data_IF_343818865916
#
_entry.id   IF_343818865916
#
_cell.length_a   1.000
_cell.length_b   1.000
_cell.length_c   1.000
_cell.angle_alpha   90.00
_cell.angle_beta   90.00
_cell.angle_gamma   90.00
#
_symmetry.space_group_name_H-M   'P 1'
#
loop_
_entity.id
_entity.type
_entity.pdbx_description
1 polymer ?
#
# COMPACT_ATOMS: atom_id res chain seq x y z
N UNK A 1 12.63 -4.94 2.86
CA UNK A 1 11.48 -4.49 3.23
C UNK A 1 11.83 -3.35 3.50
N UNK A 2 12.84 -2.96 4.84
CA UNK A 2 12.66 -2.10 5.93
C UNK A 2 13.96 -0.94 4.92
N UNK A 3 14.84 -1.50 4.71
CA UNK A 3 15.50 -0.52 3.58
C UNK A 3 15.15 0.27 2.73
N UNK A 4 14.34 -0.37 1.61
CA UNK A 4 13.35 0.48 0.60
C UNK A 4 12.17 1.26 1.17
N UNK A 5 11.79 0.89 2.54
CA UNK A 5 11.17 1.83 2.48
C UNK A 5 11.04 2.79 3.59
N UNK A 6 12.74 2.53 4.14
CA UNK A 6 13.39 4.25 4.61
C UNK A 6 13.48 5.31 3.38
N UNK A 7 13.77 4.48 2.20
CA UNK A 7 13.52 5.83 0.94
C UNK A 7 12.39 6.39 0.70
N UNK A 8 10.83 5.73 0.66
CA UNK A 8 10.21 6.32 0.38
C UNK A 8 9.18 7.24 0.88
N UNK A 9 8.60 8.02 0.69
CA UNK A 9 7.23 8.65 1.40
C UNK A 9 6.25 8.73 1.62
N UNK A 10 5.90 7.46 0.58
CA UNK A 10 4.63 6.55 0.49
C UNK A 10 4.86 5.25 0.26
N UNK A 11 3.62 4.53 1.07
CA UNK A 11 4.04 2.80 0.98
C UNK A 11 2.67 2.45 0.60
N UNK A 12 2.65 1.32 -0.31
CA UNK A 12 1.28 0.62 0.33
C UNK A 12 1.29 -0.66 0.49
N UNK A 13 0.26 -1.08 1.13
CA UNK A 13 -0.19 -2.70 1.61
C UNK A 13 -0.80 -2.94 0.33
N UNK A 14 -0.03 -4.33 0.53
CA UNK A 14 -1.53 -5.08 -0.35
C UNK A 14 -1.54 -6.15 0.87
N UNK A 15 -2.76 -6.55 0.82
CA UNK A 15 -3.87 -7.66 1.57
C UNK A 15 -4.69 -7.96 0.64
N UNK A 16 -4.27 -9.34 0.69
CA UNK A 16 -5.03 -10.33 -0.14
C UNK A 16 -6.78 -10.53 0.96
N UNK A 17 -7.82 -10.28 -0.31
CA UNK A 17 -9.55 -10.29 -0.26
C UNK A 17 -9.69 -11.95 -0.19
N UNK A 18 -8.76 -13.28 -0.14
CA UNK A 18 -9.14 -14.16 0.12
C UNK A 18 -9.80 -14.88 0.93
N UNK A 19 -10.55 -15.52 1.07
CA UNK A 19 -10.74 -16.03 2.63
C UNK A 19 -9.67 -17.24 3.09
N UNK A 20 -9.46 -17.05 4.39
CA UNK A 20 -8.13 -17.70 5.35
C UNK A 20 -7.19 -16.75 5.10
N UNK A 21 -6.68 -16.47 3.81
CA UNK A 21 -5.46 -15.36 3.52
C UNK A 21 -5.16 -14.40 4.28
N UNK A 22 -6.86 -13.18 3.86
CA UNK A 22 -7.00 -12.74 5.51
C UNK A 22 -7.07 -12.35 6.65
N UNK A 23 -7.46 -13.63 7.30
CA UNK A 23 -7.45 -13.80 8.65
C UNK A 23 -6.14 -14.33 9.05
N UNK A 24 -5.37 -14.80 8.48
CA UNK A 24 -4.28 -15.51 8.48
C UNK A 24 -3.48 -14.27 9.01
N UNK A 25 -3.52 -13.63 7.75
CA UNK A 25 -2.79 -11.99 7.59
C UNK A 25 -3.04 -10.99 8.88
N UNK A 26 -3.87 -11.18 9.54
CA UNK A 26 -4.94 -9.94 10.01
C UNK A 26 -4.30 -11.17 11.70
N UNK A 27 -4.33 -12.09 11.88
CA UNK A 27 -3.98 -13.03 13.32
C UNK A 27 -2.99 -12.66 14.15
N UNK A 28 -2.80 -12.31 15.43
CA UNK A 28 -1.44 -11.75 16.35
C UNK A 28 -0.40 -12.54 16.04
N UNK A 29 0.20 -12.26 15.49
CA UNK A 29 1.95 -12.51 15.12
C UNK A 29 2.60 -12.82 13.59
N UNK A 30 2.04 -11.35 12.90
CA UNK A 30 1.93 -12.11 11.30
C UNK A 30 2.65 -10.75 10.99
N UNK A 31 3.21 -10.86 9.65
CA UNK A 31 4.43 -9.85 8.58
C UNK A 31 3.40 -8.59 8.86
N UNK A 32 1.91 -8.83 8.14
CA UNK A 32 1.12 -7.40 7.89
C UNK A 32 1.37 -6.28 9.26
N UNK A 33 1.11 -6.70 10.53
CA UNK A 33 1.36 -5.89 11.28
C UNK A 33 2.14 -5.74 11.92
N UNK A 34 3.33 -6.18 11.56
CA UNK A 34 4.92 -5.44 12.01
C UNK A 34 5.18 -4.66 10.79
N UNK A 35 4.98 -4.93 9.48
CA UNK A 35 5.08 -3.74 8.50
C UNK A 35 4.31 -2.73 8.68
N UNK A 36 3.06 -2.67 9.05
CA UNK A 36 2.47 -1.46 9.31
C UNK A 36 3.01 -0.66 10.33
N UNK A 37 3.14 -1.05 11.17
CA UNK A 37 3.89 -0.62 12.37
C UNK A 37 5.36 0.13 12.63
N UNK A 38 6.10 -0.67 11.75
CA UNK A 38 7.47 -0.03 10.50
C UNK A 38 7.33 1.07 9.83
N UNK A 39 6.27 0.93 8.77
CA UNK A 39 5.90 1.84 7.72
C UNK A 39 5.02 3.29 8.36
N UNK A 40 4.70 3.46 9.84
CA UNK A 40 4.11 4.68 9.96
C UNK A 40 4.55 5.50 10.07
N UNK A 41 5.61 6.04 9.43
CA UNK A 41 6.15 7.84 8.91
C UNK A 41 5.74 7.46 6.99
N UNK A 42 5.25 6.74 7.00
CA UNK A 42 4.95 6.28 5.38
C UNK A 42 3.33 6.77 5.10
N UNK A 43 2.88 8.04 3.62
CA UNK A 43 1.80 8.23 3.54
C UNK A 43 1.73 7.13 2.90
N UNK A 44 0.10 6.28 3.21
CA UNK A 44 0.22 5.17 2.88
C UNK A 44 -1.30 4.99 2.05
N UNK A 45 -1.04 3.59 1.38
CA UNK A 45 -2.36 3.23 0.22
C UNK A 45 -2.66 1.34 0.66
N UNK A 46 -3.86 1.52 0.73
CA UNK A 46 -4.08 -0.08 1.16
C UNK A 46 -4.95 -0.88 -0.15
N UNK A 47 -3.99 -1.59 -0.80
CA UNK A 47 -4.87 -2.22 -2.09
C UNK A 47 -5.10 -3.90 -1.42
N UNK A 48 -6.22 -3.81 -2.03
CA UNK A 48 -6.88 -5.22 -1.75
C UNK A 48 -7.10 -5.91 -2.87
N UNK A 49 -6.51 -7.51 -2.86
CA UNK A 49 -6.50 -8.51 -3.28
C UNK A 49 -8.13 -8.60 -4.02
N UNK A 50 -8.76 -8.78 -5.15
CA UNK A 50 -10.16 -8.82 -5.11
C UNK A 50 -10.53 -10.08 -6.30
N UNK A 51 -9.31 -10.17 -6.70
CA UNK A 51 -9.51 -11.56 -8.03
C UNK A 51 -9.86 -12.59 -7.67
N UNK A 52 -9.11 -12.96 -6.95
CA UNK A 52 -10.10 -14.61 -6.31
C UNK A 52 -11.15 -15.13 -6.48
N UNK A 53 -10.94 -16.44 -7.31
CA UNK A 53 -12.40 -17.21 -7.65
C UNK A 53 -13.70 -17.02 -6.52
N UNK A 54 -12.84 -17.51 -4.92
CA UNK A 54 -13.56 -17.08 -4.22
C UNK A 54 -14.48 -15.76 -3.55
N UNK A 55 -14.29 -14.88 -4.18
CA UNK A 55 -13.97 -13.36 -3.70
C UNK A 55 -14.92 -12.74 -5.35
N UNK A 56 -14.71 -12.65 -6.00
CA UNK A 56 -15.59 -12.83 -7.55
C UNK A 56 -15.92 -10.96 -7.43
N UNK A 57 -14.53 -10.38 -7.05
CA UNK A 57 -15.45 -8.97 -6.97
C UNK A 57 -16.57 -8.19 -5.86
N UNK A 58 -16.60 -9.19 -5.05
CA UNK A 58 -17.77 -9.22 -4.35
C UNK A 58 -17.32 -7.81 -3.18
N UNK A 59 -18.53 -6.79 -3.04
CA UNK A 59 -18.54 -5.45 -2.45
C UNK A 59 -18.41 -5.84 -0.84
N UNK A 60 -19.20 -7.29 -0.52
CA UNK A 60 -19.48 -7.45 0.86
C UNK A 60 -17.97 -7.51 1.78
N UNK A 61 -17.39 -8.22 0.97
CA UNK A 61 -15.81 -8.82 1.01
C UNK A 61 -14.86 -7.92 1.67
N UNK A 62 -15.01 -6.55 0.46
CA UNK A 62 -14.38 -5.64 0.82
C UNK A 62 -14.69 -4.54 1.86
N UNK A 63 -15.61 -4.28 2.20
CA UNK A 63 -16.23 -3.34 2.83
C UNK A 63 -16.05 -4.50 4.40
N UNK A 64 -16.62 -5.22 4.60
CA UNK A 64 -15.30 -6.28 5.67
C UNK A 64 -14.05 -5.92 6.04
N UNK A 65 -13.36 -6.39 5.10
CA UNK A 65 -12.12 -6.09 4.94
C UNK A 65 -12.02 -4.67 5.46
N UNK A 66 -12.32 -3.83 4.66
CA UNK A 66 -12.41 -2.18 5.29
C UNK A 66 -12.25 -2.43 6.55
N UNK A 67 -13.42 -2.66 7.06
CA UNK A 67 -14.36 -2.25 8.50
C UNK A 67 -13.13 -2.64 9.64
N UNK A 68 -12.64 -3.79 9.18
CA UNK A 68 -11.35 -4.42 10.09
C UNK A 68 -10.38 -3.79 10.08
N UNK A 69 -9.94 -3.33 9.00
CA UNK A 69 -8.66 -2.53 8.86
C UNK A 69 -8.51 -1.33 9.59
N UNK A 70 -9.41 -0.45 9.14
CA UNK A 70 -9.69 1.00 9.98
C UNK A 70 -9.19 0.92 11.57
N UNK A 71 -10.09 -0.08 12.30
CA UNK A 71 -9.35 0.21 13.47
C UNK A 71 -8.32 -0.18 14.06
N UNK A 72 -7.38 -1.08 13.35
CA UNK A 72 -6.15 -1.77 13.51
C UNK A 72 -4.80 -0.70 12.62
N UNK A 73 -5.33 0.42 11.89
CA UNK A 73 -4.81 1.47 11.16
C UNK A 73 -4.72 2.55 12.11
N UNK A 74 -5.75 2.97 13.34
CA UNK A 74 -6.05 3.58 13.89
C UNK A 74 -5.14 3.77 14.99
N UNK A 75 -5.37 2.55 15.20
CA UNK A 75 -4.84 1.77 17.11
C UNK A 75 -3.04 2.20 16.58
N UNK A 76 -2.49 1.79 15.31
CA UNK A 76 -1.07 1.91 15.16
C UNK A 76 -1.15 3.56 14.79
N UNK A 77 -1.71 4.48 14.73
CA UNK A 77 -1.32 5.86 14.53
C UNK A 77 -1.44 6.70 13.48
N UNK A 78 -1.87 6.03 12.30
CA UNK A 78 -2.55 6.70 11.05
C UNK A 78 -3.80 7.25 11.00
N UNK A 79 -3.65 8.89 10.49
CA UNK A 79 -5.26 9.36 10.33
C UNK A 79 -5.52 8.63 8.96
N UNK A 80 -6.46 7.95 9.15
CA UNK A 80 -7.32 6.89 8.65
C UNK A 80 -7.58 7.57 7.05
N UNK A 81 -8.45 8.68 7.03
CA UNK A 81 -9.28 9.40 6.32
C UNK A 81 -8.64 10.38 5.15
N UNK A 82 -7.13 10.85 5.84
CA UNK A 82 -6.07 11.36 4.98
C UNK A 82 -4.96 10.43 4.32
N UNK A 83 -4.38 9.69 5.21
CA UNK A 83 -2.95 8.98 5.20
C UNK A 83 -3.48 7.66 4.21
N UNK A 84 -4.69 7.36 4.54
CA UNK A 84 -5.45 6.14 3.44
C UNK A 84 -6.27 6.21 2.49
N UNK A 85 -5.40 5.23 1.85
CA UNK A 85 -7.24 5.32 0.57
C UNK A 85 -7.06 3.66 0.62
N UNK A 86 -8.61 2.79 0.42
CA UNK A 86 -8.94 1.68 0.26
C UNK A 86 -9.15 1.56 -1.42
N UNK A 87 -8.29 0.29 -1.93
CA UNK A 87 -8.62 0.45 -3.55
C UNK A 87 -8.58 -1.22 -3.77
N UNK A 88 -9.73 -1.56 -4.28
CA UNK A 88 -9.61 -2.98 -4.98
C UNK A 88 -8.94 -3.30 -6.38
N UNK A 89 -7.82 -4.25 -6.24
CA UNK A 89 -6.64 -4.18 -7.68
C UNK A 89 -6.60 -5.68 -7.36
N UNK A 90 -6.42 -6.36 -8.80
CA UNK A 90 -5.89 -7.40 -9.27
C UNK A 90 -4.48 -7.13 -9.48
N UNK A 91 -3.59 -8.31 -9.10
CA UNK A 91 -2.27 -8.14 -9.46
C UNK A 91 -1.87 -8.96 -11.04
N UNK A 92 -3.25 -10.09 -10.94
CA UNK A 92 -2.83 -10.85 -11.94
C UNK A 92 -3.38 -10.75 -13.35
N UNK A 93 -4.71 -10.03 -13.28
CA UNK A 93 -5.34 -9.61 -14.45
C UNK A 93 -4.81 -8.09 -14.48
N UNK A 94 -4.48 -7.43 -13.72
CA UNK A 94 -4.23 -5.97 -14.12
C UNK A 94 -4.96 -4.80 -13.98
N UNK A 95 -6.25 -5.47 -13.39
CA UNK A 95 -7.21 -4.71 -13.21
C UNK A 95 -6.69 -3.86 -12.28
N UNK A 96 -7.71 -2.58 -12.10
CA UNK A 96 -7.35 -1.36 -11.79
C UNK A 96 -6.62 -0.95 -11.53
N UNK A 97 -4.95 -0.77 -11.93
CA UNK A 97 -3.86 -0.46 -11.91
C UNK A 97 -3.37 0.93 -12.84
N UNK A 98 -3.70 0.55 -14.17
CA UNK A 98 -3.33 1.72 -14.93
C UNK A 98 -4.57 2.06 -15.61
N UNK A 99 -5.59 1.29 -16.03
CA UNK A 99 -7.07 1.49 -16.37
C UNK A 99 -7.81 1.69 -15.19
N UNK A 100 -9.09 2.19 -15.27
CA UNK A 100 -10.19 1.70 -14.56
C UNK A 100 -11.05 0.77 -14.64
N UNK A 101 -11.67 0.11 -13.67
CA UNK A 101 -12.26 -0.93 -13.67
C UNK A 101 -13.11 -0.74 -14.17
N UNK A 102 -13.53 -2.03 -15.94
CA UNK A 102 -14.66 -1.70 -16.15
C UNK A 102 -15.98 -2.17 -15.43
N UNK A 103 -16.86 -1.77 -15.57
CA UNK A 103 -18.47 -1.62 -14.78
C UNK A 103 -18.92 -3.08 -14.67
N UNK A 104 -18.96 -3.83 -15.36
CA UNK A 104 -19.25 -4.91 -16.28
C UNK A 104 -18.39 -6.20 -14.77
N UNK A 105 -17.27 -5.62 -14.41
CA UNK A 105 -16.36 -6.86 -13.73
C UNK A 105 -16.75 -6.37 -12.38
N UNK A 106 -16.62 -4.78 -11.72
CA UNK A 106 -16.97 -4.09 -10.79
C UNK A 106 -18.28 -3.51 -11.04
N UNK A 107 -19.20 -3.67 -10.67
CA UNK A 107 -20.26 -2.21 -11.10
C UNK A 107 -20.27 -0.86 -9.89
N UNK A 108 -20.22 -1.80 -8.55
CA UNK A 108 -20.16 -0.77 -7.15
C UNK A 108 -18.62 0.25 -7.12
N UNK A 109 -17.67 -0.40 -8.09
CA UNK A 109 -16.57 0.72 -7.98
C UNK A 109 -16.54 1.85 -9.07
N UNK A 110 -16.45 3.04 -8.59
CA UNK A 110 -16.32 4.26 -9.48
C UNK A 110 -15.00 4.99 -9.31
N UNK A 111 -14.20 4.72 -8.20
CA UNK A 111 -13.14 5.09 -7.43
C UNK A 111 -12.28 5.06 -8.65
N UNK A 112 -10.69 5.96 -8.98
CA UNK A 112 -9.74 6.31 -9.50
C UNK A 112 -8.68 4.50 -9.25
N UNK A 113 -8.19 4.66 -10.70
CA UNK A 113 -7.55 3.89 -10.58
C UNK A 113 -6.49 3.87 -9.58
N UNK A 114 -5.48 2.91 -9.06
CA UNK A 114 -4.17 3.35 -8.29
C UNK A 114 -3.05 3.96 -9.08
N UNK A 115 -2.97 4.73 -10.21
CA UNK A 115 -1.34 5.07 -10.57
C UNK A 115 -2.19 6.42 -10.33
N UNK A 116 -3.40 6.56 -10.93
CA UNK A 116 -4.73 8.39 -10.37
C UNK A 116 -4.11 8.51 -9.28
N UNK A 117 -4.74 7.84 -8.34
CA UNK A 117 -4.40 7.93 -6.56
C UNK A 117 -2.77 8.03 -6.18
N UNK A 118 -2.08 7.53 -6.54
CA UNK A 118 -0.58 8.03 -6.26
C UNK A 118 0.06 9.26 -7.03
N UNK A 119 -0.91 9.77 -8.59
CA UNK A 119 0.06 11.05 -8.96
C UNK A 119 -0.75 12.16 -7.90
N UNK A 120 -2.11 11.76 -7.27
CA UNK A 120 -2.62 12.78 -6.13
C UNK A 120 -2.12 12.54 -4.92
N UNK A 121 -1.14 12.13 -4.99
CA UNK A 121 -1.07 12.28 -3.32
C UNK A 121 0.10 13.23 -3.37
N UNK A 122 -0.33 14.48 -2.24
CA UNK A 122 0.56 15.19 -1.96
C UNK A 122 2.12 14.70 -1.49
N UNK A 123 3.24 15.15 -1.84
CA UNK A 123 4.65 15.32 -1.75
C UNK A 123 4.80 15.93 -0.58
N UNK A 124 5.36 15.55 0.55
CA UNK A 124 6.40 16.21 1.28
C UNK A 124 7.02 17.45 0.68
N UNK A 125 6.91 18.77 1.36
CA UNK A 125 7.98 19.59 0.92
C UNK A 125 9.57 19.46 1.38
N UNK A 126 10.64 19.39 0.42
CA UNK A 126 11.80 19.05 0.64
C UNK A 126 12.53 20.21 0.59
N UNK A 127 13.57 20.64 1.81
CA UNK A 127 14.14 21.56 1.69
C UNK A 127 15.95 21.52 1.13
N UNK A 128 15.32 22.80 -0.08
CA UNK A 128 17.12 22.65 -0.81
C UNK A 128 18.35 23.33 -0.11
N UNK A 129 18.21 23.67 0.86
CA UNK A 129 19.26 24.55 1.20
C UNK A 129 19.38 23.90 2.72
N UNK A 130 18.96 23.11 3.16
CA UNK A 130 19.18 21.93 4.43
C UNK A 130 20.50 21.46 4.58
N UNK A 131 21.28 20.89 5.51
CA UNK A 131 22.51 20.22 5.65
C UNK A 131 22.01 18.89 4.43
N UNK A 132 23.22 18.88 3.96
CA UNK A 132 22.90 17.44 2.83
C UNK A 132 23.26 16.05 3.89
N UNK A 133 22.11 15.30 3.40
CA UNK A 133 22.01 13.89 4.25
C UNK A 133 22.01 12.57 3.14
N UNK A 134 22.74 11.65 3.47
CA UNK A 134 22.39 10.27 2.56
C UNK A 134 22.87 9.52 2.86
N UNK A 135 21.65 8.38 3.64
CA UNK A 135 21.94 6.86 4.33
C UNK A 135 22.44 6.13 3.02
N UNK A 136 23.64 4.96 3.48
CA UNK A 136 23.97 4.60 2.40
C UNK A 136 23.08 3.14 2.72
N UNK A 137 22.65 2.37 1.65
CA UNK A 137 21.88 1.06 1.87
C UNK A 137 23.07 0.35 1.53
N UNK A 138 23.34 0.04 0.33
CA UNK A 138 24.77 -0.58 -0.80
C UNK A 138 26.18 0.01 -1.14
N UNK A 139 26.57 -0.86 -1.58
CA UNK A 139 27.71 -0.05 -1.80
C UNK A 139 28.57 -1.36 -2.99
N UNK A 140 28.87 -0.88 -4.25
CA UNK A 140 29.50 -2.00 -5.05
C UNK A 140 30.82 -1.33 -5.74
N UNK A 141 32.17 -1.81 -6.40
CA UNK A 141 33.16 -1.74 -6.79
C UNK A 141 33.06 -1.44 -8.74
N UNK A 142 33.10 -0.60 -9.60
CA UNK A 142 32.69 -0.59 -10.89
C UNK A 142 33.61 0.53 -11.43
N UNK A 143 34.61 0.78 -12.01
CA UNK A 143 35.68 1.90 -12.39
C UNK A 143 35.88 2.71 -11.53
N UNK A 144 35.56 2.38 -9.80
CA UNK A 144 35.57 3.25 -8.65
C UNK A 144 34.19 3.01 -7.21
N UNK A 145 34.86 3.53 -6.16
CA UNK A 145 33.66 2.91 -5.11
C UNK A 145 32.22 3.77 -5.51
N UNK A 146 31.07 2.63 -5.95
CA UNK A 146 29.90 3.68 -6.05
C UNK A 146 29.03 3.15 -4.65
N UNK A 147 28.24 3.97 -4.78
CA UNK A 147 27.36 4.04 -3.12
C UNK A 147 25.68 4.29 -3.47
N UNK A 148 25.22 3.48 -2.70
CA UNK A 148 23.47 3.59 -2.81
C UNK A 148 22.83 4.11 -1.93
N UNK A 149 21.84 5.33 -2.20
CA UNK A 149 21.41 5.80 -0.86
C UNK A 149 20.15 6.46 -1.57
#
# INVERSE_FOLDING_TARGET
>A
MISGAAQADIGVLVISARKWEFETGYERGVQTREHVQLAKTLGYLSCNKVDDPTVNWSKERYDEIESKMIPFLRSSGYNVKKDVKFLPISGLLGSNMKTRLDKSICPWWNDPCLFIVLDAVEIPPRDPKGPFRMPIIDKFKDMGTVVMG
#
